data_IF_816114016698
#
_entry.id   IF_816114016698
#
_cell.length_a   1.000
_cell.length_b   1.000
_cell.length_c   1.000
_cell.angle_alpha   90.00
_cell.angle_beta   90.00
_cell.angle_gamma   90.00
#
_symmetry.space_group_name_H-M   'P 1'
#
loop_
_entity.id
_entity.type
_entity.pdbx_description
1 polymer ?
#
# COMPACT_ATOMS: atom_id res chain seq x y z
N UNK A 1 0.35 -3.74 -10.62
CA UNK A 1 -0.05 -5.15 -9.81
C UNK A 1 -1.35 -5.61 -9.45
N UNK A 2 -2.27 -5.07 -9.90
CA UNK A 2 -3.64 -5.77 -10.35
C UNK A 2 -3.53 -7.37 -10.69
N UNK A 3 -2.89 -7.64 -11.97
CA UNK A 3 -2.74 -8.75 -12.25
C UNK A 3 -2.23 -9.89 -11.23
N UNK A 4 -0.92 -9.57 -10.78
CA UNK A 4 -0.36 -10.23 -9.95
C UNK A 4 -1.33 -10.68 -8.45
N UNK A 5 -2.31 -9.49 -8.36
CA UNK A 5 -3.11 -10.22 -6.62
C UNK A 5 -4.70 -10.94 -7.51
N UNK A 6 -4.90 -9.85 -8.17
CA UNK A 6 -6.82 -9.92 -8.02
C UNK A 6 -7.53 -11.03 -9.66
N UNK A 7 -5.99 -11.24 -10.41
CA UNK A 7 -6.59 -11.91 -12.11
C UNK A 7 -6.27 -13.19 -11.63
N UNK A 8 -7.09 -14.21 -12.05
CA UNK A 8 -6.69 -15.68 -11.64
C UNK A 8 -5.52 -16.38 -12.43
N UNK A 9 -4.95 -17.43 -12.37
CA UNK A 9 -3.64 -17.37 -13.06
C UNK A 9 -3.73 -17.72 -14.06
N UNK A 10 -4.82 -18.62 -14.78
CA UNK A 10 -4.94 -18.79 -15.96
C UNK A 10 -4.93 -17.83 -17.35
N UNK A 11 -5.18 -15.86 -16.67
CA UNK A 11 -5.64 -14.83 -17.07
C UNK A 11 -4.64 -13.91 -16.99
N UNK A 12 -3.51 -14.39 -15.77
CA UNK A 12 -2.45 -13.41 -15.79
C UNK A 12 -1.31 -12.99 -16.99
N UNK A 13 -0.73 -11.96 -17.13
CA UNK A 13 -0.01 -11.53 -18.05
C UNK A 13 0.81 -10.82 -17.48
N UNK A 14 2.01 -11.90 -17.70
CA UNK A 14 3.22 -12.15 -17.07
C UNK A 14 3.86 -10.65 -17.81
N UNK A 15 4.13 -9.97 -18.99
CA UNK A 15 4.63 -9.17 -19.33
C UNK A 15 4.23 -7.68 -18.45
N UNK A 16 3.05 -7.73 -17.91
CA UNK A 16 2.20 -6.85 -17.71
C UNK A 16 2.49 -6.47 -16.45
N UNK A 17 2.89 -7.77 -15.43
CA UNK A 17 2.87 -7.40 -13.86
C UNK A 17 4.45 -6.98 -13.84
N UNK A 18 5.52 -7.81 -15.13
CA UNK A 18 7.15 -7.12 -15.24
C UNK A 18 7.11 -5.50 -15.59
N UNK A 19 5.88 -5.24 -16.31
CA UNK A 19 6.66 -3.67 -17.18
C UNK A 19 5.95 -2.74 -15.50
N UNK A 20 4.74 -3.01 -14.67
CA UNK A 20 4.24 -2.87 -13.64
C UNK A 20 5.36 -2.50 -13.04
N UNK A 21 6.16 -3.74 -12.42
CA UNK A 21 7.32 -3.87 -11.37
C UNK A 21 8.24 -2.87 -11.72
N UNK A 22 9.00 -2.32 -12.81
CA UNK A 22 9.91 -1.70 -13.50
C UNK A 22 9.53 -0.43 -13.14
N UNK A 23 8.34 0.32 -13.59
CA UNK A 23 7.62 1.67 -13.13
C UNK A 23 7.54 2.07 -11.70
N UNK A 24 6.85 0.62 -10.86
CA UNK A 24 6.48 1.22 -9.16
C UNK A 24 7.72 1.85 -8.73
N UNK A 25 8.62 1.70 -8.98
CA UNK A 25 9.67 2.23 -7.69
C UNK A 25 9.49 3.66 -8.22
N UNK A 26 9.10 4.70 -9.43
CA UNK A 26 8.91 6.00 -10.03
C UNK A 26 8.19 6.94 -9.26
N UNK A 27 6.42 5.79 -8.44
CA UNK A 27 6.09 6.34 -8.36
C UNK A 27 6.03 6.58 -6.28
N UNK A 28 6.87 4.84 -5.52
CA UNK A 28 7.27 5.07 -4.68
C UNK A 28 8.15 6.11 -4.40
N UNK A 29 8.79 6.35 -4.94
CA UNK A 29 10.17 7.75 -5.08
C UNK A 29 9.17 8.98 -4.89
N UNK A 30 8.19 9.20 -5.74
CA UNK A 30 7.40 10.18 -5.46
C UNK A 30 6.84 10.34 -4.51
N UNK A 31 6.41 9.19 -3.73
CA UNK A 31 5.53 9.27 -2.39
C UNK A 31 6.70 9.49 -1.20
N UNK A 32 7.83 8.94 -0.82
CA UNK A 32 8.64 8.78 -0.22
C UNK A 32 8.82 9.90 -0.22
N UNK A 33 9.51 11.03 -0.83
CA UNK A 33 9.82 12.66 -0.89
C UNK A 33 9.09 13.23 -0.83
N UNK A 34 7.37 13.09 -1.31
CA UNK A 34 6.45 14.18 -0.67
C UNK A 34 5.99 13.91 0.52
N UNK A 35 6.50 12.60 1.53
CA UNK A 35 6.35 12.04 2.81
C UNK A 35 7.39 12.60 3.78
N UNK A 36 8.53 13.03 2.79
CA UNK A 36 9.84 13.70 3.82
C UNK A 36 8.80 15.09 4.61
N UNK A 37 9.87 15.01 5.73
CA UNK A 37 9.29 16.05 6.99
C UNK A 37 7.93 16.16 7.40
N UNK A 38 7.13 15.53 6.56
CA UNK A 38 5.47 14.95 7.03
C UNK A 38 4.57 14.24 7.47
N UNK A 39 3.81 14.37 8.56
CA UNK A 39 3.44 13.59 9.21
C UNK A 39 2.15 13.06 8.11
N UNK A 40 1.54 13.30 7.69
CA UNK A 40 0.19 13.07 6.75
C UNK A 40 0.43 13.78 5.31
N UNK A 41 -0.31 13.09 4.12
CA UNK A 41 -0.02 13.72 3.35
C UNK A 41 -0.65 15.39 2.62
N UNK A 42 -1.50 15.29 3.96
CA UNK A 42 -2.03 16.70 3.45
C UNK A 42 -2.49 17.45 4.71
N UNK A 43 -1.33 18.80 4.75
CA UNK A 43 -0.99 19.08 6.48
C UNK A 43 -0.38 18.34 7.42
N UNK A 44 -0.94 18.44 9.03
CA UNK A 44 -0.77 17.83 10.33
C UNK A 44 -1.72 17.21 10.66
N UNK A 45 -2.60 16.50 9.56
CA UNK A 45 -4.13 15.69 10.11
C UNK A 45 -4.17 14.35 8.86
N UNK A 46 -4.56 13.27 9.62
CA UNK A 46 -4.97 12.26 8.75
C UNK A 46 -6.80 12.78 7.71
N UNK A 47 -6.42 12.61 6.70
CA UNK A 47 -7.25 12.86 5.82
C UNK A 47 -7.77 11.87 4.22
N UNK A 48 -8.86 11.85 3.98
CA UNK A 48 -9.15 11.11 3.02
C UNK A 48 -8.08 10.79 1.91
N UNK A 49 -7.20 11.53 1.58
CA UNK A 49 -5.63 11.26 0.92
C UNK A 49 -4.97 10.42 1.35
N UNK A 50 -5.16 10.36 2.69
CA UNK A 50 -3.83 8.97 2.85
C UNK A 50 -4.73 7.87 3.03
N UNK A 51 -6.09 8.04 3.45
CA UNK A 51 -6.94 6.83 3.19
C UNK A 51 -6.71 6.12 2.14
N UNK A 52 -6.68 7.00 1.19
CA UNK A 52 -6.62 6.42 -0.24
C UNK A 52 -5.74 5.89 -0.67
N UNK A 53 -4.28 6.51 -0.29
CA UNK A 53 -3.30 6.05 -0.97
C UNK A 53 -2.65 4.98 -0.01
N UNK A 54 -2.88 4.83 1.16
CA UNK A 54 -3.00 3.87 1.74
C UNK A 54 -3.04 2.68 1.59
N UNK A 55 -4.74 3.01 1.30
CA UNK A 55 -5.26 1.59 0.70
C UNK A 55 -4.84 0.58 -0.33
N UNK A 56 -3.88 1.70 -1.29
CA UNK A 56 -3.54 1.36 -2.63
C UNK A 56 -2.02 0.55 -2.63
N UNK A 57 -1.11 1.56 -1.54
CA UNK A 57 0.46 1.08 -1.22
C UNK A 57 -0.53 -0.24 -0.28
N UNK A 58 -0.94 -0.31 0.51
CA UNK A 58 -0.99 -1.63 1.04
C UNK A 58 -1.04 -2.85 0.52
N UNK A 59 -1.38 -2.77 -0.71
CA UNK A 59 -1.60 -4.06 -1.54
C UNK A 59 0.47 -4.49 -2.06
N UNK A 60 0.85 -3.78 -1.75
CA UNK A 60 2.89 -3.99 -1.53
C UNK A 60 2.96 -4.77 -1.11
N UNK A 61 2.56 -4.64 0.45
CA UNK A 61 3.03 -5.31 1.52
C UNK A 61 2.39 -6.85 1.58
N UNK A 62 1.05 -7.06 0.62
CA UNK A 62 0.57 -8.39 0.71
C UNK A 62 1.34 -8.92 -0.48
N UNK A 63 1.78 -8.61 -1.41
CA UNK A 63 2.55 -8.98 -2.64
C UNK A 63 4.37 -9.17 -1.57
N UNK A 64 4.36 -8.71 -0.69
CA UNK A 64 5.97 -9.00 0.07
C UNK A 64 6.77 -8.04 -0.85
N UNK A 65 6.63 -6.99 -1.70
CA UNK A 65 6.99 -6.12 -2.46
C UNK A 65 8.25 -5.67 -1.43
N UNK A 66 9.62 -5.35 -1.57
CA UNK A 66 10.46 -4.96 -1.19
C UNK A 66 10.66 -3.37 -0.27
N UNK A 67 10.13 -3.19 0.95
CA UNK A 67 9.37 -1.84 1.13
C UNK A 67 10.80 -0.97 1.82
N UNK A 68 11.92 -2.10 2.65
CA UNK A 68 13.20 -1.70 2.76
C UNK A 68 13.50 -0.12 2.32
N UNK A 69 13.55 0.27 0.87
CA UNK A 69 14.15 1.56 0.53
C UNK A 69 13.02 2.62 1.12
N UNK A 70 11.89 2.99 1.27
CA UNK A 70 11.14 3.69 1.25
C UNK A 70 10.54 3.57 3.10
N UNK A 71 11.49 3.92 3.96
CA UNK A 71 10.91 4.47 5.68
C UNK A 71 10.24 5.52 5.48
N UNK A 72 10.02 6.48 5.29
CA UNK A 72 8.99 7.64 5.09
C UNK A 72 7.56 6.81 4.73
N UNK A 73 7.09 6.37 3.81
CA UNK A 73 6.31 5.22 3.36
C UNK A 73 5.75 4.05 4.39
N UNK A 74 6.72 3.74 5.20
CA UNK A 74 6.57 2.71 6.38
C UNK A 74 6.15 2.76 7.57
N UNK A 75 7.32 4.43 7.72
CA UNK A 75 6.42 5.04 8.88
C UNK A 75 4.89 5.66 8.94
N UNK A 76 4.54 6.24 7.96
CA UNK A 76 3.29 6.68 7.38
C UNK A 76 2.22 6.10 7.30
N UNK A 77 2.67 4.62 6.67
CA UNK A 77 1.80 3.27 6.60
C UNK A 77 1.17 3.11 8.10
N UNK A 78 2.06 2.94 8.83
CA UNK A 78 2.30 2.56 10.46
C UNK A 78 1.21 3.57 11.06
N UNK A 79 0.75 4.52 10.81
CA UNK A 79 -0.02 5.97 11.61
C UNK A 79 -0.88 5.18 11.03
N UNK A 80 -1.15 5.19 9.44
CA UNK A 80 -2.34 4.93 8.86
C UNK A 80 -3.49 3.55 9.39
N UNK A 81 -2.50 2.84 9.83
CA UNK A 81 -3.10 1.24 10.29
C UNK A 81 -2.54 1.33 11.76
N UNK A 82 -2.37 2.11 12.67
CA UNK A 82 -2.88 2.07 13.67
C UNK A 82 -3.61 2.61 13.93
N UNK A 83 -4.91 2.73 13.04
CA UNK A 83 -6.25 4.00 13.32
C UNK A 83 -6.92 3.12 14.01
N UNK A 84 -8.07 3.07 14.70
CA UNK A 84 -8.92 1.89 15.73
C UNK A 84 -10.14 1.43 14.62
N UNK A 85 -10.08 2.37 13.82
CA UNK A 85 -11.02 1.64 12.07
C UNK A 85 -10.63 0.46 11.47
N UNK A 86 -8.98 1.24 10.74
CA UNK A 86 -8.26 0.16 10.35
C UNK A 86 -8.05 -1.26 10.65
N UNK A 87 -7.51 -1.28 12.25
CA UNK A 87 -7.43 -2.80 13.20
C UNK A 87 -8.81 -2.96 13.04
N UNK A 88 -9.71 -2.57 13.11
CA UNK A 88 -11.46 -3.40 13.02
C UNK A 88 -10.94 -3.82 11.95
N UNK A 89 -11.00 -3.04 10.98
CA UNK A 89 -11.04 -3.99 9.11
C UNK A 89 -9.94 -5.21 9.71
N UNK A 90 -8.92 -5.30 10.31
CA UNK A 90 -7.98 -6.26 9.98
C UNK A 90 -8.52 -7.28 10.82
N UNK A 91 -9.23 -7.14 11.44
CA UNK A 91 -9.88 -8.36 12.69
C UNK A 91 -11.06 -8.75 11.94
N UNK A 92 -12.10 -7.91 11.13
CA UNK A 92 -13.12 -7.89 10.26
C UNK A 92 -12.26 -9.43 9.48
N UNK A 93 -11.45 -8.83 8.20
CA UNK A 93 -10.56 -9.50 7.27
C UNK A 93 -10.36 -11.09 8.06
N UNK A 94 -9.57 -11.01 9.07
CA UNK A 94 -9.36 -12.24 9.57
C UNK A 94 -10.31 -13.43 10.14
N UNK A 95 -11.78 -12.81 10.49
CA UNK A 95 -12.57 -13.39 10.52
C UNK A 95 -13.19 -14.08 9.46
N UNK A 96 -13.58 -13.34 7.77
CA UNK A 96 -13.94 -13.46 7.27
C UNK A 96 -13.17 -14.75 6.05
N UNK A 97 -12.13 -14.83 6.50
CA UNK A 97 -10.85 -16.32 5.93
C UNK A 97 -10.89 -17.82 6.75
N UNK A 98 -11.67 -17.75 7.93
CA UNK A 98 -11.49 -18.37 8.98
C UNK A 98 -12.84 -19.41 8.16
N UNK A 99 -13.22 -19.05 7.29
CA UNK A 99 -14.34 -19.36 6.71
C UNK A 99 -13.89 -20.31 4.82
#
# INVERSE_FOLDING_TARGET
MIQALFVPDEFKNPKVIEDAKKVLPNYLNTLEAGLKGKTYLVGNRFTVADLNVASVAGLLYALKFDMSPYPEINKWMGLCTSRPAAQKLDKLRATAQAH
#
